data_IF_150794629398
#
_entry.id   IF_150794629398
#
_cell.length_a   1.000
_cell.length_b   1.000
_cell.length_c   1.000
_cell.angle_alpha   90.00
_cell.angle_beta   90.00
_cell.angle_gamma   90.00
#
_symmetry.space_group_name_H-M   'P 1'
#
loop_
_entity.id
_entity.type
_entity.pdbx_description
1 polymer ?
#
# COMPACT_ATOMS: atom_id res chain seq x y z
N UNK A 1 1.31 -8.80 5.02
CA UNK A 1 1.25 -7.22 4.42
C UNK A 1 1.83 -6.77 5.58
N UNK A 2 3.26 -5.88 4.83
CA UNK A 2 4.15 -5.49 6.54
C UNK A 2 3.07 -3.62 5.90
N UNK A 3 2.87 -3.33 7.61
CA UNK A 3 1.96 -1.70 7.41
C UNK A 3 2.93 -1.18 7.19
N UNK A 4 4.30 -0.87 7.06
CA UNK A 4 5.27 -0.09 5.67
C UNK A 4 5.01 -0.11 4.47
N UNK A 5 4.20 -0.96 3.84
CA UNK A 5 3.67 -1.02 2.11
C UNK A 5 2.79 0.11 2.12
N UNK A 6 1.78 0.06 3.16
CA UNK A 6 0.79 1.13 3.47
C UNK A 6 1.10 2.23 3.43
N UNK A 7 2.39 2.81 4.09
CA UNK A 7 2.37 4.24 4.28
C UNK A 7 3.48 4.83 3.03
N UNK A 8 3.84 3.54 2.75
CA UNK A 8 4.39 4.18 0.97
C UNK A 8 3.50 4.70 0.18
N UNK A 9 2.30 3.35 -0.26
CA UNK A 9 1.00 3.79 -0.45
C UNK A 9 0.23 4.97 -0.19
N UNK A 10 0.52 5.44 0.77
CA UNK A 10 -0.17 6.57 1.33
C UNK A 10 0.53 8.66 0.94
N UNK A 11 1.88 8.47 1.15
CA UNK A 11 3.24 9.32 0.25
C UNK A 11 2.83 9.18 -1.29
N UNK A 12 3.06 7.95 -1.38
CA UNK A 12 2.72 8.00 -2.95
C UNK A 12 1.34 8.54 -3.61
N UNK A 13 0.49 8.41 -2.81
CA UNK A 13 -1.26 8.77 -3.30
C UNK A 13 -1.41 10.44 -2.86
N UNK A 14 -0.88 10.62 -1.65
CA UNK A 14 -1.28 12.16 -1.14
C UNK A 14 0.13 12.85 -0.72
N UNK A 15 1.42 12.88 -0.86
CA UNK A 15 2.36 13.68 -0.95
C UNK A 15 2.04 14.69 0.40
N UNK A 16 1.31 15.17 0.45
CA UNK A 16 1.32 16.21 1.52
C UNK A 16 1.15 15.97 2.84
N UNK A 17 0.13 14.53 2.62
CA UNK A 17 -0.10 13.95 4.34
C UNK A 17 1.56 14.16 4.81
N UNK A 18 2.43 13.73 4.19
CA UNK A 18 3.94 13.63 4.90
C UNK A 18 3.91 15.14 5.49
N UNK A 19 4.06 16.15 5.06
CA UNK A 19 4.46 17.59 5.18
C UNK A 19 3.80 18.34 6.11
N UNK A 20 2.43 17.57 6.10
CA UNK A 20 1.21 17.97 7.25
C UNK A 20 1.42 17.53 8.63
N UNK A 21 2.13 16.04 8.17
CA UNK A 21 2.54 15.49 9.87
C UNK A 21 3.83 15.72 10.57
N UNK A 22 4.85 16.81 10.12
CA UNK A 22 5.89 17.72 10.52
C UNK A 22 5.49 18.91 10.82
N UNK A 23 4.24 19.15 10.63
CA UNK A 23 3.80 20.57 10.75
C UNK A 23 4.00 21.90 9.77
N UNK A 24 4.51 21.08 8.62
CA UNK A 24 4.99 22.05 7.10
C UNK A 24 3.56 22.41 6.23
N UNK A 25 3.38 23.49 5.85
CA UNK A 25 1.97 23.64 4.71
C UNK A 25 2.24 22.25 4.10
N UNK A 26 0.86 22.20 3.66
CA UNK A 26 0.72 20.67 2.24
C UNK A 26 1.25 21.12 1.05
N UNK A 27 1.60 22.70 0.51
CA UNK A 27 1.71 23.07 -0.18
C UNK A 27 3.64 22.83 -0.52
N UNK A 28 3.74 22.37 0.10
CA UNK A 28 5.65 21.43 0.58
C UNK A 28 5.48 20.70 -0.45
N UNK A 29 4.62 20.05 -0.67
CA UNK A 29 4.43 18.64 -1.09
C UNK A 29 4.25 18.84 -2.92
N UNK A 30 4.02 19.89 -3.28
CA UNK A 30 4.19 20.34 -4.95
C UNK A 30 5.59 21.05 -5.36
N UNK A 31 6.39 20.71 -4.43
CA UNK A 31 7.73 21.01 -4.78
C UNK A 31 8.71 19.63 -4.59
N UNK A 32 8.32 18.38 -4.56
CA UNK A 32 8.93 17.04 -3.56
C UNK A 32 8.37 16.21 -4.49
N UNK A 33 9.34 15.50 -5.13
CA UNK A 33 9.32 14.03 -5.99
C UNK A 33 9.06 12.64 -4.40
N UNK A 34 8.17 11.87 -4.45
CA UNK A 34 8.05 10.76 -3.57
C UNK A 34 9.12 9.47 -4.37
N UNK A 35 10.25 8.96 -4.08
CA UNK A 35 11.01 8.13 -4.68
C UNK A 35 11.27 6.91 -3.57
N UNK A 36 11.00 5.56 -4.21
CA UNK A 36 12.22 4.96 -3.75
C UNK A 36 13.34 4.14 -4.82
N UNK A 37 14.59 4.41 -4.04
CA UNK A 37 15.51 4.20 -4.69
C UNK A 37 16.78 2.75 -4.22
N UNK A 38 16.81 2.55 -5.34
CA UNK A 38 17.81 1.11 -4.99
C UNK A 38 19.18 1.25 -5.16
N UNK A 39 20.17 1.54 -4.32
CA UNK A 39 21.62 1.76 -4.13
C UNK A 39 22.05 0.05 -5.07
N UNK A 40 22.49 0.41 -5.89
CA UNK A 40 23.10 -0.88 -7.07
C UNK A 40 24.29 -1.34 -6.06
N UNK A 41 24.97 -1.03 -6.07
CA UNK A 41 26.55 -1.25 -5.35
C UNK A 41 25.95 -2.18 -3.94
N UNK A 42 25.14 -2.17 -3.06
CA UNK A 42 24.83 -2.82 -1.95
C UNK A 42 23.43 -3.43 -1.87
N UNK A 43 22.24 -3.86 -2.87
CA UNK A 43 20.96 -4.75 -2.89
C UNK A 43 20.16 -3.20 -1.73
N UNK A 44 20.58 -2.29 -1.17
CA UNK A 44 19.88 -1.51 0.30
C UNK A 44 18.32 -0.57 -0.94
N UNK A 45 17.61 -1.00 -0.53
CA UNK A 45 16.32 0.25 -0.92
C UNK A 45 15.86 1.20 0.04
N UNK A 46 16.16 2.34 -0.19
CA UNK A 46 15.06 3.56 0.71
C UNK A 46 14.26 3.75 -0.14
N UNK A 47 12.88 3.42 0.94
CA UNK A 47 11.99 3.28 0.36
C UNK A 47 11.00 4.74 0.31
N UNK A 48 11.44 5.62 1.36
CA UNK A 48 10.88 6.79 1.41
C UNK A 48 11.78 8.05 1.76
N UNK A 49 11.72 8.40 0.40
CA UNK A 49 12.86 9.42 -0.14
C UNK A 49 11.24 10.54 -0.02
N UNK A 50 11.93 11.93 -0.08
CA UNK A 50 11.58 12.94 -0.65
C UNK A 50 12.03 14.22 -1.31
N UNK A 51 12.02 14.01 -2.44
CA UNK A 51 13.46 14.59 -3.27
C UNK A 51 12.90 16.19 -3.88
N UNK A 52 13.75 17.12 -3.32
CA UNK A 52 13.32 18.38 -3.77
C UNK A 52 13.69 18.40 -5.57
N UNK A 53 12.29 19.02 -6.39
CA UNK A 53 12.24 19.00 -7.94
C UNK A 53 13.31 20.24 -8.40
N UNK A 54 13.54 20.48 -9.21
CA UNK A 54 14.06 21.60 -10.07
C UNK A 54 15.49 22.18 -9.41
N UNK A 55 15.96 21.16 -8.69
CA UNK A 55 17.30 20.92 -7.91
C UNK A 55 17.33 22.69 -7.67
N UNK A 56 16.56 22.73 -6.32
CA UNK A 56 16.49 24.03 -5.16
C UNK A 56 17.38 23.21 -4.42
N UNK A 57 18.63 23.32 -4.61
CA UNK A 57 19.44 23.07 -3.37
C UNK A 57 19.67 23.23 -2.04
N UNK A 58 19.16 24.50 -1.37
CA UNK A 58 19.44 24.82 -0.32
C UNK A 58 17.51 23.74 0.72
N UNK A 59 17.13 23.47 -0.13
CA UNK A 59 15.60 22.14 0.71
C UNK A 59 16.74 21.20 0.66
N UNK A 60 16.47 20.57 1.66
CA UNK A 60 16.55 19.32 2.19
C UNK A 60 15.88 18.27 1.73
N UNK A 61 16.66 17.40 1.63
CA UNK A 61 16.41 16.04 0.90
C UNK A 61 15.50 15.27 2.29
N UNK A 62 14.67 14.46 2.32
CA UNK A 62 13.86 14.02 3.57
C UNK A 62 13.53 11.92 3.33
N UNK A 63 14.75 12.00 4.29
CA UNK A 63 14.42 10.20 4.26
C UNK A 63 13.28 9.87 5.48
N UNK A 64 12.19 9.03 4.94
CA UNK A 64 11.08 8.62 5.84
C UNK A 64 11.19 7.28 6.32
N UNK A 65 11.19 7.16 7.02
CA UNK A 65 10.96 5.54 7.76
C UNK A 65 9.66 5.74 8.94
N UNK A 66 8.83 4.40 8.42
CA UNK A 66 7.65 3.75 9.37
C UNK A 66 8.19 2.69 10.17
N UNK A 67 7.73 2.65 11.58
CA UNK A 67 8.44 1.34 12.54
C UNK A 67 7.03 0.83 13.66
N UNK A 68 6.95 -0.22 12.67
CA UNK A 68 5.39 -0.92 13.62
C UNK A 68 6.00 -2.07 14.53
N UNK A 69 6.84 -2.50 15.09
CA UNK A 69 7.66 -3.35 15.31
C UNK A 69 9.10 -2.95 15.84
N UNK A 70 9.37 -3.56 17.30
CA UNK A 70 10.96 -3.05 17.71
C UNK A 70 11.84 -3.67 16.86
N UNK A 71 12.87 -2.59 16.51
CA UNK A 71 13.86 -3.30 15.44
C UNK A 71 14.86 -2.62 16.09
N UNK A 72 15.70 -3.41 16.91
CA UNK A 72 16.92 -3.01 17.50
C UNK A 72 17.99 -2.45 16.64
N UNK A 73 17.92 -2.77 15.74
CA UNK A 73 19.45 -2.28 15.09
C UNK A 73 18.99 -0.91 14.15
N UNK A 74 17.46 -0.93 14.44
CA UNK A 74 16.98 0.52 13.14
C UNK A 74 18.16 1.42 13.41
N UNK A 75 18.15 2.07 14.24
CA UNK A 75 19.20 3.70 14.07
C UNK A 75 20.06 3.33 13.15
N UNK A 76 21.37 2.17 13.55
CA UNK A 76 22.50 1.99 13.01
C UNK A 76 22.19 1.34 11.16
N UNK A 77 20.97 1.10 10.96
CA UNK A 77 20.99 0.56 9.48
C UNK A 77 20.29 1.81 8.91
N UNK A 78 19.47 2.96 9.49
CA UNK A 78 18.93 3.99 9.08
C UNK A 78 19.52 4.53 8.83
N UNK A 79 20.85 5.26 9.69
CA UNK A 79 21.49 6.46 9.47
C UNK A 79 23.01 5.91 8.19
N UNK A 80 22.98 4.48 8.85
CA UNK A 80 24.19 3.72 7.88
C UNK A 80 23.74 3.94 5.90
N UNK A 81 22.30 4.18 6.38
CA UNK A 81 21.48 4.30 4.24
C UNK A 81 21.88 5.79 4.50
N UNK A 82 21.16 6.49 4.98
CA UNK A 82 21.33 7.71 5.22
C UNK A 82 22.71 8.53 4.75
N UNK A 83 23.80 7.93 5.06
CA UNK A 83 24.93 8.75 4.74
C UNK A 83 25.49 7.58 3.69
N UNK A 84 25.44 6.61 3.25
CA UNK A 84 25.47 5.64 2.20
C UNK A 84 25.27 6.78 0.68
N UNK A 85 23.47 7.42 0.47
CA UNK A 85 22.66 7.99 0.16
C UNK A 85 23.72 8.91 -0.14
N UNK A 86 23.82 9.69 0.61
CA UNK A 86 24.36 11.11 0.73
C UNK A 86 25.72 11.52 -0.08
N UNK A 87 26.66 9.84 0.46
CA UNK A 87 27.87 9.95 -0.13
C UNK A 87 27.62 10.09 -1.51
N UNK A 88 26.74 8.88 -2.19
CA UNK A 88 26.50 8.59 -4.00
C UNK A 88 26.20 9.55 -4.25
N UNK A 89 25.17 10.33 -3.79
CA UNK A 89 23.81 11.23 -4.80
C UNK A 89 23.85 12.55 -4.23
N UNK A 90 24.09 12.68 -3.23
CA UNK A 90 23.83 14.00 -2.61
C UNK A 90 24.91 14.85 -1.60
N UNK A 91 26.26 14.53 -1.93
CA UNK A 91 27.19 14.85 -0.51
C UNK A 91 27.15 16.18 -0.28
N UNK A 92 26.45 17.29 -0.97
CA UNK A 92 26.47 18.44 -0.80
C UNK A 92 24.86 19.18 -0.21
N UNK A 93 23.98 18.22 -0.53
CA UNK A 93 22.62 18.26 -0.63
C UNK A 93 22.17 18.81 1.12
N UNK A 94 21.17 19.80 1.67
CA UNK A 94 20.82 19.72 3.68
C UNK A 94 19.62 18.14 3.24
N UNK A 95 19.95 17.62 4.33
CA UNK A 95 19.10 16.61 4.63
C UNK A 95 18.59 16.75 5.95
N UNK A 96 17.25 15.98 6.25
CA UNK A 96 16.34 15.57 7.49
C UNK A 96 15.85 14.24 7.02
N UNK A 97 15.73 13.60 8.57
CA UNK A 97 15.12 11.92 8.92
C UNK A 97 13.90 12.24 9.60
N UNK A 98 12.98 11.85 9.30
CA UNK A 98 11.41 11.47 9.90
C UNK A 98 11.03 10.17 10.11
N UNK A 99 10.89 10.07 11.50
CA UNK A 99 10.80 8.00 11.80
C UNK A 99 9.55 8.39 12.84
N UNK A 100 8.34 7.72 12.10
CA UNK A 100 7.26 7.26 12.47
C UNK A 100 7.23 6.40 13.29
N UNK A 101 6.99 6.54 14.46
CA UNK A 101 6.66 4.73 15.42
C UNK A 101 5.29 4.78 15.25
N UNK A 102 4.88 3.46 15.43
CA UNK A 102 3.49 3.20 15.57
C UNK A 102 2.97 3.77 17.28
N UNK A 103 4.18 3.53 18.01
CA UNK A 103 3.85 4.20 19.36
C UNK A 103 5.32 3.76 20.29
N UNK A 104 5.07 4.65 21.38
CA UNK A 104 7.23 5.41 21.88
C UNK A 104 7.92 3.92 21.94
N UNK A 105 6.68 3.08 22.67
CA UNK A 105 7.42 1.53 22.74
C UNK A 105 7.96 0.72 22.10
N UNK A 106 7.44 1.00 20.81
CA UNK A 106 8.56 0.44 19.71
C UNK A 106 9.88 1.23 19.27
N UNK A 107 10.08 2.27 19.37
CA UNK A 107 11.41 3.07 19.58
C UNK A 107 12.74 2.17 20.39
N UNK A 108 14.07 1.83 19.67
CA UNK A 108 15.27 1.85 20.14
C UNK A 108 15.55 2.36 21.43
N UNK A 109 15.68 1.83 22.66
CA UNK A 109 16.27 2.59 23.62
C UNK A 109 17.69 2.52 23.65
N UNK A 110 18.32 1.96 22.90
CA UNK A 110 19.78 1.98 22.57
C UNK A 110 20.23 3.06 21.72
N UNK A 111 19.79 4.30 21.83
CA UNK A 111 20.17 5.12 21.18
C UNK A 111 21.94 6.05 21.37
N UNK A 112 22.54 5.57 22.14
CA UNK A 112 23.81 6.30 22.56
C UNK A 112 24.61 6.69 21.36
N UNK A 113 24.83 5.66 20.54
CA UNK A 113 25.93 5.77 19.89
C UNK A 113 25.26 7.24 18.84
N UNK A 114 23.98 7.37 18.51
CA UNK A 114 23.20 8.33 17.52
C UNK A 114 22.46 9.40 18.39
N UNK A 115 23.02 9.35 20.01
CA UNK A 115 22.09 10.28 20.66
C UNK A 115 22.34 11.88 19.85
N UNK A 116 23.03 12.38 20.01
CA UNK A 116 23.28 13.80 18.80
C UNK A 116 22.69 13.94 17.63
N UNK A 117 22.28 13.25 17.17
CA UNK A 117 21.71 13.10 15.98
C UNK A 117 20.72 12.94 16.17
N UNK A 118 19.19 11.91 17.60
CA UNK A 118 18.30 11.99 17.14
C UNK A 118 18.14 13.73 18.42
N UNK A 119 18.86 14.34 18.88
CA UNK A 119 18.94 15.54 19.81
C UNK A 119 18.83 16.66 18.48
N UNK A 120 19.35 16.68 17.55
CA UNK A 120 19.40 17.54 16.22
C UNK A 120 18.32 17.83 15.54
N UNK A 121 17.87 19.21 15.06
CA UNK A 121 16.88 19.48 14.49
C UNK A 121 17.29 18.35 12.82
N UNK A 122 18.05 17.39 12.53
CA UNK A 122 18.16 17.00 11.62
C UNK A 122 17.08 15.80 11.47
N UNK A 123 16.98 15.33 12.93
CA UNK A 123 15.61 14.23 13.08
C UNK A 123 14.69 14.64 13.79
N UNK A 124 13.70 13.72 13.00
CA UNK A 124 12.10 14.10 13.98
C UNK A 124 11.47 12.96 14.25
N UNK A 125 11.04 12.56 15.55
CA UNK A 125 10.64 11.59 15.89
C UNK A 125 9.39 11.68 16.00
N UNK A 126 8.03 11.00 15.38
CA UNK A 126 6.71 11.07 15.66
C UNK A 126 6.36 10.10 16.08
N UNK A 127 4.57 9.68 16.82
CA UNK A 127 4.85 8.62 17.55
C UNK A 127 2.92 8.60 16.84
N UNK A 128 2.68 7.62 16.33
CA UNK A 128 1.27 7.91 15.56
C UNK A 128 0.02 7.25 16.40
N UNK A 129 0.28 7.22 17.86
CA UNK A 129 -0.43 7.08 18.80
C UNK A 129 -1.11 8.37 19.42
N UNK A 130 -0.23 9.12 19.53
CA UNK A 130 -0.30 10.39 20.32
C UNK A 130 -1.41 11.76 18.97
N UNK A 131 -1.77 12.27 20.10
CA UNK A 131 -2.38 13.22 19.43
C UNK A 131 -1.78 14.32 18.30
N UNK A 132 -1.77 13.93 16.77
CA UNK A 132 -1.61 15.45 15.69
C UNK A 132 -2.43 16.52 15.84
N UNK A 133 -2.43 17.31 16.42
CA UNK A 133 -3.64 18.57 16.47
C UNK A 133 -3.20 19.33 15.12
N UNK A 134 -3.91 18.45 14.56
CA UNK A 134 -4.21 19.36 12.75
C UNK A 134 -5.76 18.64 12.74
N UNK A 135 -6.55 20.14 12.09
CA UNK A 135 -7.91 19.48 11.37
C UNK A 135 -7.49 19.31 10.48
N UNK A 136 -8.12 17.67 10.84
CA UNK A 136 -7.55 16.38 9.81
C UNK A 136 -7.99 16.39 8.58
N UNK A 137 -7.07 16.79 7.84
CA UNK A 137 -6.95 16.44 5.90
C UNK A 137 -7.24 14.92 5.75
N UNK A 138 -7.67 14.71 4.75
CA UNK A 138 -7.73 13.63 4.59
C UNK A 138 -6.76 12.83 4.55
N UNK A 139 -5.60 12.79 4.11
CA UNK A 139 -4.40 12.27 4.18
C UNK A 139 -3.81 11.81 5.83
N UNK A 140 -3.80 12.75 6.75
CA UNK A 140 -3.51 12.36 7.97
C UNK A 140 -5.04 11.49 8.70
N UNK A 141 -5.48 11.77 8.26
CA UNK A 141 -7.16 11.19 8.53
C UNK A 141 -7.06 9.37 8.35
N UNK A 142 -6.39 9.37 6.91
CA UNK A 142 -6.21 7.86 6.12
C UNK A 142 -4.54 7.43 7.02
N UNK A 143 -3.33 8.18 7.66
CA UNK A 143 -2.56 7.86 8.90
C UNK A 143 -3.61 7.45 9.60
N UNK A 144 -4.20 8.49 10.36
CA UNK A 144 -4.59 7.72 11.62
C UNK A 144 -5.52 6.27 11.15
N UNK A 145 -6.24 6.14 10.28
CA UNK A 145 -6.90 4.92 9.94
C UNK A 145 -6.25 3.58 10.44
N UNK A 146 -4.72 3.59 10.07
CA UNK A 146 -3.44 2.84 9.90
C UNK A 146 -3.79 2.29 12.00
N UNK A 147 -3.74 3.89 12.60
CA UNK A 147 -3.44 2.91 14.02
C UNK A 147 -4.28 3.01 15.13
N UNK A 148 -5.39 3.67 14.65
CA UNK A 148 -6.75 3.67 15.24
C UNK A 148 -6.95 2.36 15.87
N UNK A 149 -8.01 2.52 17.12
CA UNK A 149 -8.49 1.23 17.55
C UNK A 149 -9.86 0.70 16.64
N UNK A 150 -9.96 -0.68 16.46
CA UNK A 150 -10.69 -1.11 15.64
C UNK A 150 -12.17 -0.60 16.13
N UNK A 151 -12.41 -0.14 17.29
CA UNK A 151 -13.86 -0.10 17.68
C UNK A 151 -14.02 1.44 16.63
N UNK A 152 -13.29 2.43 16.60
CA UNK A 152 -13.13 3.73 16.12
C UNK A 152 -13.28 3.72 14.57
N UNK A 153 -12.62 2.70 14.10
CA UNK A 153 -12.12 2.36 12.53
C UNK A 153 -13.41 2.94 11.54
N UNK A 154 -15.05 1.83 11.66
CA UNK A 154 -15.36 2.02 11.25
C UNK A 154 -16.33 3.57 10.71
N UNK A 155 -15.95 3.89 12.17
CA UNK A 155 -16.67 5.60 12.14
C UNK A 155 -15.72 6.52 11.15
N UNK A 156 -14.66 6.04 11.50
CA UNK A 156 -13.06 6.75 10.61
C UNK A 156 -13.13 6.69 9.20
N UNK A 157 -13.31 5.56 8.92
CA UNK A 157 -13.08 5.23 7.24
C UNK A 157 -14.32 5.63 6.77
N UNK A 158 -15.68 5.25 7.24
CA UNK A 158 -16.71 6.39 6.65
C UNK A 158 -16.77 7.93 6.41
N UNK A 159 -15.70 8.43 7.53
CA UNK A 159 -15.72 9.79 7.36
C UNK A 159 -14.70 10.29 6.05
N UNK A 160 -13.87 9.60 6.00
CA UNK A 160 -12.82 9.50 5.16
C UNK A 160 -13.31 9.40 3.55
N UNK A 161 -14.08 8.39 3.63
CA UNK A 161 -15.07 7.83 2.53
C UNK A 161 -15.57 8.74 2.08
N UNK A 162 -16.39 9.82 2.60
CA UNK A 162 -17.38 10.57 2.42
C UNK A 162 -16.44 11.93 1.49
N UNK A 163 -15.08 12.21 2.89
CA UNK A 163 -14.44 13.25 1.60
C UNK A 163 -13.77 12.77 1.00
N UNK A 164 -12.92 11.87 0.66
CA UNK A 164 -12.83 11.43 -0.55
C UNK A 164 -13.76 11.66 -1.87
N UNK A 165 -14.83 11.41 -1.19
CA UNK A 165 -15.84 11.42 -2.67
C UNK A 165 -16.52 13.15 -2.71
N UNK A 166 -16.46 14.21 -1.96
CA UNK A 166 -16.23 15.62 -2.26
C UNK A 166 -15.41 16.62 -2.43
N UNK A 167 -14.23 15.85 -1.98
CA UNK A 167 -13.29 17.13 -2.33
C UNK A 167 -12.54 17.23 -3.26
N UNK A 168 -12.66 15.54 -4.31
CA UNK A 168 -11.54 15.13 -5.17
C UNK A 168 -12.26 15.15 -6.60
N UNK A 169 -11.79 15.90 -7.47
CA UNK A 169 -12.34 15.73 -8.68
C UNK A 169 -12.00 14.55 -9.60
N UNK A 170 -10.20 13.67 -9.44
CA UNK A 170 -10.06 12.90 -10.13
C UNK A 170 -10.56 11.60 -9.38
N UNK A 171 -11.54 11.36 -10.28
CA UNK A 171 -11.33 9.62 -10.71
C UNK A 171 -10.75 9.16 -10.84
N UNK A 172 -9.57 8.75 -10.82
CA UNK A 172 -8.32 7.88 -10.49
C UNK A 172 -7.66 7.64 -9.54
N UNK A 173 -7.54 9.25 -9.01
CA UNK A 173 -6.98 9.54 -7.42
C UNK A 173 -8.35 9.15 -6.28
N UNK A 174 -9.54 9.29 -6.55
CA UNK A 174 -10.21 8.74 -5.77
C UNK A 174 -10.47 7.14 -6.01
N UNK A 175 -10.26 7.11 -7.12
CA UNK A 175 -10.34 5.28 -6.76
C UNK A 175 -9.16 4.62 -6.34
N UNK A 176 -8.00 5.28 -6.48
CA UNK A 176 -6.67 5.04 -5.85
C UNK A 176 -6.98 5.06 -3.54
N UNK A 177 -7.71 6.02 -3.59
CA UNK A 177 -7.68 6.53 -2.34
C UNK A 177 -8.88 5.58 -1.38
N UNK A 178 -10.07 5.17 -2.50
CA UNK A 178 -10.83 4.00 -1.85
C UNK A 178 -10.56 2.50 -1.79
N UNK A 179 -9.56 2.07 -2.30
CA UNK A 179 -8.59 1.25 -2.70
C UNK A 179 -7.89 1.07 -1.52
N UNK A 180 -7.17 2.14 -1.25
CA UNK A 180 -6.08 2.18 -0.06
C UNK A 180 -6.67 1.88 1.58
N UNK A 181 -8.25 2.84 1.65
CA UNK A 181 -9.23 3.12 2.89
C UNK A 181 -10.24 1.56 3.21
N UNK A 182 -9.76 0.83 2.02
CA UNK A 182 -10.08 -0.56 1.88
C UNK A 182 -9.32 -1.68 2.25
N UNK A 183 -7.79 -1.49 2.00
CA UNK A 183 -7.19 -2.24 1.96
C UNK A 183 -6.40 -1.94 3.68
N UNK A 184 -6.46 -0.69 4.13
CA UNK A 184 -6.43 -0.74 5.70
C UNK A 184 -7.92 -0.98 6.79
N UNK A 185 -8.79 -0.95 5.89
CA UNK A 185 -9.75 -1.30 6.73
C UNK A 185 -9.90 -3.00 7.19
N UNK A 186 -9.62 -3.91 5.92
CA UNK A 186 -9.55 -4.87 5.89
C UNK A 186 -8.50 -6.00 6.66
N UNK A 187 -7.37 -4.55 6.86
CA UNK A 187 -6.37 -5.36 7.42
C UNK A 187 -6.24 -5.52 9.11
N UNK A 188 -7.16 -3.81 9.49
CA UNK A 188 -7.53 -3.94 10.80
C UNK A 188 -8.81 -4.56 11.41
N UNK A 189 -9.58 -4.77 10.48
CA UNK A 189 -10.46 -5.72 10.79
C UNK A 189 -11.11 -7.23 9.75
N UNK A 190 -9.65 -7.58 10.20
CA UNK A 190 -9.80 -9.12 9.46
C UNK A 190 -11.29 -10.12 9.77
N UNK A 191 -11.89 -10.14 10.70
CA UNK A 191 -12.94 -10.67 11.21
C UNK A 191 -14.71 -9.68 10.78
N UNK A 192 -14.47 -9.17 9.68
CA UNK A 192 -15.56 -7.69 9.75
C UNK A 192 -16.42 -9.25 8.33
N UNK A 193 -17.41 -8.71 9.25
CA UNK A 193 -18.30 -9.37 7.89
C UNK A 193 -18.68 -8.69 6.51
N UNK A 194 -18.81 -9.59 5.54
CA UNK A 194 -19.35 -8.77 4.03
C UNK A 194 -20.56 -7.73 4.15
N UNK A 195 -21.50 -7.85 5.32
CA UNK A 195 -22.67 -7.33 5.58
C UNK A 195 -22.04 -5.94 5.86
N UNK A 196 -21.45 -5.85 6.97
CA UNK A 196 -20.68 -4.93 7.71
C UNK A 196 -19.63 -3.69 7.15
N UNK A 197 -18.67 -4.69 6.14
CA UNK A 197 -18.51 -3.79 4.87
C UNK A 197 -19.21 -3.62 4.13
N UNK A 198 -20.48 -3.78 3.50
CA UNK A 198 -21.03 -2.69 2.58
C UNK A 198 -21.79 -2.07 3.61
N UNK A 199 -22.39 -1.83 4.46
CA UNK A 199 -22.30 -0.85 5.37
C UNK A 199 -21.23 0.30 5.74
N UNK A 200 -20.16 0.12 5.34
CA UNK A 200 -19.17 1.47 4.99
C UNK A 200 -18.82 2.00 3.69
N UNK A 201 -18.58 1.12 2.80
CA UNK A 201 -18.71 0.94 1.52
C UNK A 201 -19.66 0.93 0.65
N UNK A 202 -20.40 1.82 -0.58
CA UNK A 202 -21.13 1.69 -1.21
C UNK A 202 -20.63 -0.14 -2.35
N UNK A 203 -21.88 -1.06 -2.24
CA UNK A 203 -21.35 -2.47 -3.14
C UNK A 203 -20.44 -2.19 -4.30
N UNK A 204 -20.94 -1.08 -4.98
CA UNK A 204 -20.25 -0.66 -6.34
C UNK A 204 -18.89 -0.21 -6.25
N UNK A 205 -18.58 0.21 -4.87
CA UNK A 205 -17.40 1.03 -4.78
C UNK A 205 -16.65 -0.40 -4.01
N UNK A 206 -16.90 -1.23 -3.17
CA UNK A 206 -15.96 -2.67 -3.03
C UNK A 206 -15.95 -3.24 -4.06
N UNK A 207 -16.67 -3.13 -5.48
CA UNK A 207 -16.16 -4.19 -6.72
C UNK A 207 -15.61 -3.84 -7.36
N UNK A 208 -15.17 -2.31 -7.38
CA UNK A 208 -14.29 -2.09 -7.91
C UNK A 208 -12.71 -1.57 -7.69
N UNK A 209 -12.69 -2.35 -5.90
CA UNK A 209 -11.39 -2.51 -5.25
C UNK A 209 -10.05 -3.20 -5.88
N UNK A 210 -9.53 -3.44 -5.74
CA UNK A 210 -8.28 -4.17 -6.22
C UNK A 210 -8.43 -5.28 -5.59
N UNK A 211 -8.30 -5.26 -4.33
CA UNK A 211 -8.93 -6.49 -3.49
C UNK A 211 -9.67 -7.03 -3.54
N UNK A 212 -11.05 -6.96 -3.67
CA UNK A 212 -12.30 -7.52 -4.15
C UNK A 212 -12.40 -7.99 -5.49
N UNK A 213 -11.26 -7.40 -6.36
CA UNK A 213 -10.87 -8.56 -7.51
C UNK A 213 -10.27 -9.37 -7.26
N UNK A 214 -9.28 -9.02 -6.79
CA UNK A 214 -8.23 -10.13 -6.47
C UNK A 214 -8.72 -11.60 -5.52
N UNK A 215 -9.84 -11.34 -4.58
CA UNK A 215 -10.25 -12.22 -3.96
C UNK A 215 -11.90 -12.87 -4.19
N UNK A 216 -12.34 -12.10 -5.91
CA UNK A 216 -13.51 -12.20 -6.56
C UNK A 216 -12.43 -13.59 -7.57
N UNK A 217 -11.39 -13.11 -8.30
CA UNK A 217 -10.30 -14.09 -9.40
C UNK A 217 -9.66 -15.29 -8.69
N UNK A 218 -9.80 -15.43 -7.15
CA UNK A 218 -9.06 -16.37 -6.46
C UNK A 218 -10.33 -17.62 -6.52
N UNK A 219 -11.64 -16.72 -6.04
CA UNK A 219 -12.78 -17.96 -6.02
C UNK A 219 -13.26 -18.32 -7.04
N UNK A 220 -12.93 -17.77 -8.17
CA UNK A 220 -13.52 -18.05 -9.94
C UNK A 220 -12.23 -19.40 -10.13
N UNK A 221 -11.36 -18.84 -9.95
CA UNK A 221 -9.83 -19.95 -10.14
C UNK A 221 -10.18 -21.15 -9.49
N UNK A 222 -10.52 -20.87 -7.97
CA UNK A 222 -10.64 -22.53 -7.28
C UNK A 222 -11.86 -23.06 -7.36
N UNK A 223 -12.63 -22.42 -7.17
CA UNK A 223 -13.62 -22.78 -7.94
C UNK A 223 -13.84 -23.83 -9.34
N UNK A 224 -13.72 -23.15 -10.52
CA UNK A 224 -13.49 -23.69 -11.23
C UNK A 224 -12.01 -24.35 -11.59
N UNK A 225 -11.21 -24.87 -11.07
CA UNK A 225 -10.19 -25.91 -10.96
C UNK A 225 -10.85 -27.35 -10.05
N UNK A 226 -11.76 -26.82 -9.07
CA UNK A 226 -12.48 -27.63 -8.28
C UNK A 226 -13.00 -28.70 -9.37
N UNK A 227 -13.88 -27.86 -10.25
CA UNK A 227 -14.99 -28.33 -11.16
C UNK A 227 -14.18 -29.32 -12.23
N UNK A 228 -12.74 -28.78 -12.82
CA UNK A 228 -12.21 -29.42 -14.01
C UNK A 228 -11.72 -30.71 -12.85
N UNK A 229 -11.10 -30.64 -12.11
CA UNK A 229 -10.47 -31.77 -11.05
C UNK A 229 -11.45 -33.16 -11.07
N UNK A 230 -12.92 -32.24 -10.76
CA UNK A 230 -14.20 -33.45 -10.63
C UNK A 230 -14.54 -34.24 -12.02
N UNK A 231 -14.59 -33.29 -13.19
CA UNK A 231 -14.86 -33.84 -14.15
C UNK A 231 -13.80 -34.41 -15.30
N UNK A 232 -12.82 -34.04 -15.25
CA UNK A 232 -11.98 -34.74 -15.97
C UNK A 232 -10.62 -35.18 -15.46
N UNK A 233 -10.37 -35.21 -14.43
CA UNK A 233 -9.23 -35.36 -13.21
C UNK A 233 -7.88 -34.80 -13.70
N UNK A 234 -6.65 -34.93 -13.19
CA UNK A 234 -5.75 -34.20 -12.92
C UNK A 234 -4.88 -33.11 -14.25
N UNK A 235 -4.92 -32.20 -14.20
CA UNK A 235 -4.79 -31.04 -14.99
C UNK A 235 -2.92 -30.84 -15.06
N UNK A 236 -2.45 -31.11 -16.50
CA UNK A 236 -1.17 -30.65 -16.64
C UNK A 236 -0.72 -29.09 -16.13
N UNK A 237 0.62 -29.17 -15.89
CA UNK A 237 1.18 -28.28 -16.12
C UNK A 237 1.08 -26.83 -16.08
N UNK A 238 0.80 -27.45 -17.90
CA UNK A 238 0.80 -26.55 -18.97
C UNK A 238 -0.37 -25.93 -18.80
N UNK A 239 -1.46 -26.30 -18.54
CA UNK A 239 -3.23 -26.24 -18.52
C UNK A 239 -3.62 -25.12 -17.26
N UNK A 240 -2.47 -25.50 -16.22
CA UNK A 240 -3.12 -24.68 -15.19
C UNK A 240 -2.32 -23.25 -15.59
N UNK A 241 -1.20 -22.90 -16.03
CA UNK A 241 -0.58 -22.04 -16.17
C UNK A 241 -1.56 -21.40 -17.28
N UNK A 242 -2.30 -21.99 -18.26
CA UNK A 242 -3.16 -21.09 -19.13
C UNK A 242 -4.37 -20.85 -18.41
N UNK A 243 -4.91 -21.46 -17.38
CA UNK A 243 -6.03 -21.42 -16.48
C UNK A 243 -5.97 -20.26 -15.79
N UNK A 244 -4.49 -19.92 -15.02
CA UNK A 244 -3.93 -18.59 -14.12
C UNK A 244 -4.17 -17.84 -14.76
N UNK A 245 -4.34 -17.58 -16.40
CA UNK A 245 -4.20 -16.22 -17.54
C UNK A 245 -5.43 -15.80 -17.52
N UNK A 246 -6.31 -16.63 -16.76
CA UNK A 246 -8.17 -16.54 -17.50
C UNK A 246 -8.36 -15.35 -16.93
N UNK A 247 -9.36 -14.43 -17.64
CA UNK A 247 -9.98 -13.16 -16.66
C UNK A 247 -11.20 -14.22 -15.80
N UNK A 248 -11.68 -13.32 -14.80
CA UNK A 248 -12.79 -13.88 -13.87
C UNK A 248 -14.05 -14.36 -14.97
N UNK A 249 -14.66 -13.30 -15.92
CA UNK A 249 -15.79 -13.48 -16.75
C UNK A 249 -15.35 -15.27 -17.88
N UNK A 250 -13.66 -15.12 -18.22
CA UNK A 250 -13.46 -16.85 -18.94
C UNK A 250 -13.41 -17.92 -17.69
N UNK A 251 -13.41 -17.80 -16.57
CA UNK A 251 -13.05 -18.66 -15.59
C UNK A 251 -14.56 -19.09 -15.17
N UNK A 252 -15.69 -18.20 -15.00
CA UNK A 252 -17.07 -18.08 -14.68
C UNK A 252 -17.73 -18.85 -15.94
N UNK A 253 -17.37 -18.81 -17.69
CA UNK A 253 -17.92 -19.33 -18.84
C UNK A 253 -17.18 -20.84 -18.88
N UNK A 254 -15.72 -20.87 -18.45
CA UNK A 254 -14.95 -22.26 -18.23
C UNK A 254 -16.01 -23.42 -17.34
N UNK A 255 -16.19 -22.41 -16.08
CA UNK A 255 -17.16 -23.01 -15.13
C UNK A 255 -18.24 -23.89 -16.02
N UNK A 256 -19.09 -23.34 -16.60
CA UNK A 256 -20.39 -23.28 -17.47
C UNK A 256 -20.28 -24.45 -18.32
N UNK A 257 -19.02 -24.33 -19.16
CA UNK A 257 -19.06 -24.87 -20.47
C UNK A 257 -18.32 -26.55 -19.68
N UNK A 258 -18.14 -26.22 -18.96
CA UNK A 258 -17.40 -27.62 -18.54
C UNK A 258 -18.49 -28.99 -17.68
N UNK A 259 -20.09 -28.59 -17.68
CA UNK A 259 -21.11 -28.88 -17.58
C UNK A 259 -21.44 -29.75 -18.33
N UNK A 260 -20.68 -29.07 -20.14
CA UNK A 260 -21.48 -29.99 -21.56
C UNK A 260 -19.59 -30.82 -21.54
N UNK A 261 -18.72 -30.65 -21.16
CA UNK A 261 -17.30 -31.27 -21.63
C UNK A 261 -17.84 -33.10 -21.39
N UNK A 262 -17.05 -33.76 -21.93
CA UNK A 262 -17.10 -35.28 -22.25
C UNK A 262 -15.38 -35.78 -21.98
N UNK A 263 -14.77 -35.14 -22.56
CA UNK A 263 -13.33 -35.81 -22.24
C UNK A 263 -12.51 -33.96 -21.84
N UNK A 264 -11.04 -34.58 -21.40
CA UNK A 264 -10.41 -33.23 -21.74
C UNK A 264 -9.91 -32.73 -22.69
N UNK A 265 -10.40 -33.14 -24.27
CA UNK A 265 -9.88 -32.72 -25.37
C UNK A 265 -11.04 -31.44 -26.07
N UNK A 266 -12.00 -31.61 -25.37
CA UNK A 266 -13.01 -30.22 -25.63
C UNK A 266 -12.12 -29.03 -24.43
N UNK A 267 -11.73 -29.24 -23.19
CA UNK A 267 -11.19 -28.53 -22.52
C UNK A 267 -9.69 -27.89 -23.39
N UNK A 268 -8.79 -28.60 -24.01
CA UNK A 268 -8.21 -28.05 -24.72
C UNK A 268 -8.37 -27.16 -25.94
N UNK A 269 -9.36 -27.84 -26.22
CA UNK A 269 -10.13 -26.85 -27.73
C UNK A 269 -11.03 -25.39 -27.10
N UNK A 270 -11.66 -25.40 -26.12
CA UNK A 270 -11.91 -24.00 -25.53
C UNK A 270 -11.10 -23.16 -25.14
N UNK A 271 -9.48 -23.94 -24.60
CA UNK A 271 -8.78 -22.72 -24.24
C UNK A 271 -8.30 -22.29 -25.36
N UNK A 272 -7.86 -22.78 -26.22
CA UNK A 272 -7.35 -22.47 -27.89
C UNK A 272 -8.02 -21.40 -28.32
N UNK A 273 -9.20 -21.48 -28.48
CA UNK A 273 -10.35 -20.73 -28.98
C UNK A 273 -10.63 -19.36 -27.95
N UNK A 274 -10.15 -19.42 -26.75
CA UNK A 274 -9.92 -18.03 -26.26
C UNK A 274 -9.01 -16.99 -26.64
N UNK A 275 -7.92 -17.61 -26.73
CA UNK A 275 -6.71 -17.34 -27.48
C UNK A 275 -7.35 -16.53 -28.88
N UNK A 276 -8.20 -16.57 -29.83
CA UNK A 276 -8.87 -15.51 -31.09
C UNK A 276 -9.44 -15.08 -31.01
N UNK A 277 -10.08 -14.37 -29.74
CA UNK A 277 -10.99 -13.34 -29.23
C UNK A 277 -10.23 -11.96 -29.52
N UNK A 278 -8.98 -11.55 -28.96
CA UNK A 278 -8.09 -10.48 -29.13
C UNK A 278 -7.29 -10.01 -30.34
N UNK A 279 -8.23 -10.60 -31.58
CA UNK A 279 -7.68 -9.72 -32.93
C UNK A 279 -8.72 -8.69 -33.19
#
# INVERSE_FOLDING_TARGET
MKTDSIFYRIFQTLPASFFELINLPATEADVYDFASVELKQTAFRIDGLFLPINNQPQRPIYFVEVQFQKDVDFYARFFSEIFLYLRLYASTQPWQAVVLFAKRSIEPTEIEPYRYLLESPLVTRLYLDEPVDIQASLGLGIIKLVVENEKEVPTLARNLLSQARSDLPDARLQKNLLDLIQTIVSYKLPRLSPQELARMFSISDLRNTRYYQEVRYEEALNYTTRLLERRIGGISQDLQVQINKLSVEDLENLGLALLDFTSAADLVTWLNNQGSSDA
#
